data_IF_060169442938
#
_entry.id   IF_060169442938
#
_cell.length_a   1.000
_cell.length_b   1.000
_cell.length_c   1.000
_cell.angle_alpha   90.00
_cell.angle_beta   90.00
_cell.angle_gamma   90.00
#
_symmetry.space_group_name_H-M   'P 1'
#
loop_
_entity.id
_entity.type
_entity.pdbx_description
1 polymer ?
#
# COMPACT_ATOMS: atom_id res chain seq x y z
N UNK A 1 -2.32 6.36 -10.66
CA UNK A 1 -0.87 6.43 -10.89
C UNK A 1 -0.88 7.37 -9.45
N UNK A 2 -0.42 6.91 -8.33
CA UNK A 2 0.26 7.45 -7.45
C UNK A 2 1.49 8.08 -7.21
N UNK A 3 1.49 9.17 -7.71
CA UNK A 3 2.65 9.94 -7.77
C UNK A 3 2.93 10.23 -6.54
N UNK A 4 4.20 10.08 -5.80
CA UNK A 4 5.28 10.41 -4.76
C UNK A 4 6.41 11.15 -5.84
N UNK A 5 6.84 12.19 -5.27
CA UNK A 5 7.62 12.84 -6.07
C UNK A 5 9.05 13.53 -4.96
N UNK A 6 9.85 12.40 -4.98
CA UNK A 6 10.79 13.32 -3.62
C UNK A 6 11.66 14.60 -3.82
N UNK A 7 11.25 15.64 -3.03
CA UNK A 7 12.11 16.23 -2.80
C UNK A 7 13.62 16.24 -2.48
N UNK A 8 14.49 16.74 -3.75
CA UNK A 8 15.90 16.99 -3.18
C UNK A 8 16.06 18.61 -2.57
N UNK A 9 16.59 18.28 -1.47
CA UNK A 9 16.97 19.52 -1.06
C UNK A 9 18.24 19.85 -1.08
N UNK A 10 19.23 20.18 -1.50
CA UNK A 10 20.71 20.41 -1.76
C UNK A 10 20.84 21.28 -0.31
N UNK A 11 21.87 21.14 0.44
CA UNK A 11 22.55 21.32 1.36
C UNK A 11 23.88 21.60 1.65
N UNK A 12 24.22 22.90 1.26
CA UNK A 12 25.66 23.47 1.56
C UNK A 12 25.46 23.29 2.89
N UNK A 13 26.93 22.24 3.08
CA UNK A 13 27.68 22.37 4.34
C UNK A 13 29.24 23.42 4.35
N UNK A 14 29.37 24.11 5.18
CA UNK A 14 30.59 24.38 5.46
C UNK A 14 30.53 24.58 6.82
N UNK A 15 32.50 24.41 7.39
CA UNK A 15 32.69 24.63 8.43
C UNK A 15 33.11 23.12 9.36
N UNK A 16 34.12 22.60 9.09
CA UNK A 16 35.17 22.61 10.80
C UNK A 16 35.05 20.79 11.69
N UNK A 17 36.24 20.90 11.59
CA UNK A 17 37.09 19.67 12.65
C UNK A 17 36.54 19.01 13.64
N UNK A 18 36.86 17.78 13.85
CA UNK A 18 37.45 17.25 15.37
C UNK A 18 37.03 15.62 15.37
N UNK A 19 38.26 15.12 15.53
CA UNK A 19 38.15 13.43 15.37
C UNK A 19 37.53 12.83 16.23
N UNK A 20 37.70 11.25 16.44
CA UNK A 20 37.40 10.73 17.62
C UNK A 20 37.82 10.23 18.53
N UNK A 21 37.03 9.95 19.87
CA UNK A 21 37.90 9.43 21.16
C UNK A 21 37.29 7.94 21.04
N UNK A 22 38.01 6.71 21.38
CA UNK A 22 37.23 5.87 21.67
C UNK A 22 38.32 5.28 22.61
N UNK A 23 37.85 4.35 23.99
CA UNK A 23 38.32 3.44 24.69
C UNK A 23 37.06 3.10 26.25
N UNK A 24 37.36 2.14 26.62
CA UNK A 24 37.15 0.87 26.89
C UNK A 24 36.40 0.14 27.67
N UNK A 25 36.54 -1.31 27.68
CA UNK A 25 35.82 -2.20 28.66
C UNK A 25 36.48 -2.70 29.64
N UNK A 26 35.97 -3.40 30.85
CA UNK A 26 36.05 -4.63 31.85
C UNK A 26 36.69 -3.49 33.14
N UNK A 27 35.68 -4.09 34.38
CA UNK A 27 35.98 -5.52 34.66
C UNK A 27 35.10 -5.83 35.72
N UNK A 28 34.48 -7.34 36.33
CA UNK A 28 33.83 -7.37 37.43
C UNK A 28 34.41 -7.38 38.85
N UNK A 29 33.38 -7.30 39.81
CA UNK A 29 33.66 -7.53 41.08
C UNK A 29 32.14 -8.19 41.51
N UNK A 30 32.38 -9.42 42.42
CA UNK A 30 31.48 -9.89 43.35
C UNK A 30 32.30 -10.31 44.08
N UNK A 31 31.11 -9.62 45.78
CA UNK A 31 31.39 -10.45 47.18
C UNK A 31 29.89 -10.56 47.70
N UNK A 32 30.13 -12.10 47.90
CA UNK A 32 28.95 -12.49 49.05
C UNK A 32 29.51 -11.87 50.33
N UNK A 33 28.61 -12.02 51.43
CA UNK A 33 27.60 -12.99 52.19
C UNK A 33 26.82 -12.81 52.96
N UNK A 34 25.64 -12.46 54.16
CA UNK A 34 25.37 -12.58 56.08
C UNK A 34 24.37 -12.56 55.67
N UNK A 35 23.62 -13.80 56.19
CA UNK A 35 23.25 -14.11 56.92
C UNK A 35 21.63 -13.74 57.09
N UNK A 36 20.85 -15.27 57.61
CA UNK A 36 19.79 -15.28 57.44
C UNK A 36 18.96 -15.37 59.28
N UNK A 37 18.05 -15.63 59.67
CA UNK A 37 16.40 -15.55 58.73
C UNK A 37 14.73 -15.25 59.94
N UNK A 38 14.23 -15.46 60.20
CA UNK A 38 12.51 -15.31 60.57
C UNK A 38 12.48 -13.67 60.53
N UNK A 39 10.87 -13.44 60.40
CA UNK A 39 9.92 -14.52 59.95
C UNK A 39 8.30 -13.49 60.10
N UNK A 40 7.46 -13.57 59.28
CA UNK A 40 5.99 -13.20 59.37
C UNK A 40 5.35 -12.96 58.22
N UNK A 41 4.55 -13.96 58.05
CA UNK A 41 3.02 -14.54 57.18
C UNK A 41 2.89 -12.92 55.90
N UNK A 42 3.02 -13.45 54.81
CA UNK A 42 1.37 -12.62 53.98
C UNK A 42 1.24 -14.04 52.91
N UNK A 43 0.27 -14.07 53.05
CA UNK A 43 -0.61 -14.41 51.67
C UNK A 43 0.00 -15.09 50.33
N UNK A 44 -0.82 -16.24 49.66
CA UNK A 44 -0.61 -16.97 49.26
C UNK A 44 -1.28 -16.19 47.76
N UNK A 45 -0.44 -15.69 46.93
CA UNK A 45 -0.73 -15.62 45.47
C UNK A 45 -0.48 -15.68 44.96
N UNK A 46 -0.24 -17.17 43.91
CA UNK A 46 0.53 -17.35 43.13
C UNK A 46 0.23 -17.41 41.98
N UNK A 47 0.34 -16.12 41.24
CA UNK A 47 -0.20 -16.29 39.32
C UNK A 47 0.84 -16.60 38.97
N UNK A 48 0.92 -18.19 37.97
CA UNK A 48 1.43 -18.17 37.42
C UNK A 48 0.57 -19.17 36.41
N UNK A 49 0.25 -18.39 34.96
CA UNK A 49 0.12 -18.49 33.61
C UNK A 49 -0.87 -17.52 32.49
N UNK A 50 -0.33 -17.10 31.62
CA UNK A 50 -1.21 -16.12 30.95
C UNK A 50 -0.22 -15.58 29.90
N UNK A 51 1.30 -16.26 29.76
CA UNK A 51 2.27 -15.41 28.07
C UNK A 51 2.02 -16.65 26.73
N UNK A 52 2.09 -17.92 27.02
CA UNK A 52 1.98 -18.98 25.85
C UNK A 52 1.08 -18.83 25.09
N UNK A 53 -0.42 -18.88 25.77
CA UNK A 53 -1.53 -18.77 25.36
C UNK A 53 -2.01 -17.42 24.20
N UNK A 54 -1.40 -16.51 24.77
CA UNK A 54 -1.82 -15.26 23.90
C UNK A 54 -1.17 -14.93 22.45
N UNK A 55 0.43 -15.36 22.17
CA UNK A 55 1.30 -15.50 21.26
C UNK A 55 0.90 -16.85 20.53
N UNK A 56 0.20 -17.41 20.87
CA UNK A 56 -0.25 -18.90 20.35
C UNK A 56 -1.69 -18.24 19.39
N UNK A 57 -2.31 -17.45 20.09
CA UNK A 57 -3.51 -16.96 19.75
C UNK A 57 -3.52 -16.22 18.51
N UNK A 58 -2.37 -15.21 19.23
CA UNK A 58 -2.13 -14.11 17.87
C UNK A 58 -1.18 -14.21 16.54
N UNK A 59 -0.61 -15.29 16.67
CA UNK A 59 0.05 -15.98 15.67
C UNK A 59 -0.93 -17.16 15.16
N UNK A 60 -1.81 -17.27 15.57
CA UNK A 60 -3.17 -17.81 14.66
C UNK A 60 -3.76 -16.94 14.08
N UNK A 61 -4.25 -15.95 14.37
CA UNK A 61 -5.25 -14.65 13.95
C UNK A 61 -4.84 -14.20 13.05
N UNK A 62 -2.95 -13.72 13.26
CA UNK A 62 -2.07 -13.15 11.67
C UNK A 62 -1.86 -14.13 10.64
N UNK A 63 -1.78 -15.31 11.01
CA UNK A 63 -2.01 -16.52 9.77
C UNK A 63 -3.33 -16.22 9.26
N UNK A 64 -4.70 -16.49 9.95
CA UNK A 64 -6.08 -16.23 9.31
C UNK A 64 -6.41 -15.25 8.71
N UNK A 65 -6.00 -14.02 9.21
CA UNK A 65 -6.18 -12.57 8.87
C UNK A 65 -5.49 -12.72 6.88
N UNK A 66 -3.91 -13.25 7.09
CA UNK A 66 -2.98 -13.56 5.69
C UNK A 66 -4.10 -14.14 5.13
N UNK A 67 -4.28 -15.83 5.44
CA UNK A 67 -5.15 -16.59 4.70
C UNK A 67 -6.14 -15.79 4.04
N UNK A 68 -6.79 -15.28 4.70
CA UNK A 68 -8.42 -14.50 3.98
C UNK A 68 -8.27 -13.06 3.27
N UNK A 69 -7.17 -12.53 3.48
CA UNK A 69 -6.52 -11.50 2.57
C UNK A 69 -6.49 -12.23 1.38
N UNK A 70 -5.26 -13.31 1.17
CA UNK A 70 -5.13 -13.75 0.29
C UNK A 70 -6.26 -14.42 -0.99
N UNK A 71 -7.08 -15.04 0.16
CA UNK A 71 -8.48 -15.94 -0.50
C UNK A 71 -9.17 -14.31 -1.19
N UNK A 72 -9.37 -13.21 -0.46
CA UNK A 72 -10.01 -11.87 -1.27
C UNK A 72 -9.67 -11.99 -2.59
N UNK A 73 -8.16 -11.42 -2.11
CA UNK A 73 -7.30 -11.39 -4.09
C UNK A 73 -7.56 -12.59 -4.83
N UNK A 74 -7.43 -13.75 -4.63
CA UNK A 74 -8.09 -14.82 -5.69
C UNK A 74 -9.41 -15.14 -5.75
N UNK A 75 -10.30 -14.26 -4.97
CA UNK A 75 -11.78 -14.39 -5.48
C UNK A 75 -11.70 -12.69 -6.12
N UNK A 76 -11.44 -12.20 -6.17
CA UNK A 76 -11.44 -10.67 -6.91
C UNK A 76 -11.09 -10.62 -8.65
N UNK A 77 -10.22 -12.21 -8.49
CA UNK A 77 -9.00 -12.09 -9.91
C UNK A 77 -9.75 -13.41 -10.49
N UNK A 78 -10.74 -14.29 -9.65
CA UNK A 78 -11.48 -15.77 -10.08
C UNK A 78 -11.23 -15.74 -12.32
N UNK A 79 -12.21 -14.84 -12.36
CA UNK A 79 -12.49 -14.45 -13.82
C UNK A 79 -11.31 -14.48 -14.79
N UNK A 80 -10.47 -13.58 -14.46
CA UNK A 80 -8.92 -13.74 -14.75
C UNK A 80 -8.03 -14.92 -15.00
N UNK A 81 -8.41 -15.48 -13.54
CA UNK A 81 -7.98 -16.97 -13.11
C UNK A 81 -8.44 -18.27 -14.36
N UNK A 82 -9.32 -17.61 -14.29
CA UNK A 82 -9.93 -18.57 -15.35
C UNK A 82 -9.87 -18.57 -16.88
N UNK A 83 -10.05 -17.01 -17.44
CA UNK A 83 -9.62 -16.64 -18.36
C UNK A 83 -8.38 -17.56 -19.08
N UNK A 84 -6.89 -17.44 -17.78
CA UNK A 84 -5.79 -17.76 -17.71
C UNK A 84 -5.52 -19.42 -17.84
N UNK A 85 -6.83 -19.69 -17.61
CA UNK A 85 -6.76 -21.31 -17.25
C UNK A 85 -5.98 -22.24 -19.06
N UNK A 86 -6.51 -21.57 -19.94
CA UNK A 86 -6.32 -22.00 -21.19
C UNK A 86 -5.09 -22.52 -21.28
N UNK A 87 -3.79 -21.64 -20.41
CA UNK A 87 -2.55 -21.59 -20.77
C UNK A 87 -2.05 -22.88 -20.23
N UNK A 88 -2.58 -23.66 -19.44
CA UNK A 88 -2.50 -24.92 -18.51
C UNK A 88 -2.58 -26.01 -19.38
N UNK A 89 -3.35 -25.85 -20.35
CA UNK A 89 -3.94 -26.97 -21.82
C UNK A 89 -2.87 -26.74 -22.84
N UNK A 90 -2.58 -25.60 -22.76
CA UNK A 90 -1.73 -25.16 -24.46
C UNK A 90 -0.30 -25.74 -24.03
N UNK A 91 0.09 -25.78 -22.99
CA UNK A 91 1.46 -26.10 -22.34
C UNK A 91 1.92 -27.47 -21.90
N UNK A 92 0.72 -28.16 -22.00
CA UNK A 92 0.70 -29.58 -21.63
C UNK A 92 1.15 -30.78 -22.99
N UNK A 93 0.87 -30.18 -24.05
CA UNK A 93 1.09 -31.24 -25.25
C UNK A 93 2.25 -30.32 -25.99
N UNK A 94 3.03 -29.01 -25.82
CA UNK A 94 4.32 -28.26 -26.18
C UNK A 94 5.31 -28.91 -26.31
N UNK A 95 5.58 -28.88 -27.22
CA UNK A 95 7.71 -29.27 -28.19
C UNK A 95 7.76 -28.18 -28.67
N UNK A 96 9.54 -28.48 -29.12
CA UNK A 96 10.25 -27.27 -30.08
C UNK A 96 9.35 -26.62 -31.26
N UNK A 97 8.32 -27.73 -31.48
CA UNK A 97 7.88 -27.54 -33.02
C UNK A 97 7.21 -26.64 -33.22
N UNK A 98 5.94 -26.73 -31.90
CA UNK A 98 4.93 -26.36 -31.60
C UNK A 98 5.04 -24.99 -30.86
N UNK A 99 6.53 -24.45 -30.81
CA UNK A 99 6.68 -23.14 -29.91
C UNK A 99 6.03 -22.39 -30.53
N UNK A 100 6.48 -21.81 -31.84
CA UNK A 100 5.82 -20.57 -32.41
C UNK A 100 3.81 -20.56 -32.42
N UNK A 101 3.51 -21.79 -32.66
CA UNK A 101 2.05 -21.60 -32.79
C UNK A 101 1.40 -21.78 -31.35
N UNK A 102 2.06 -21.95 -30.04
CA UNK A 102 1.84 -21.92 -28.76
C UNK A 102 1.50 -20.63 -27.87
N UNK A 103 2.63 -19.91 -28.66
CA UNK A 103 3.27 -18.76 -27.79
C UNK A 103 2.41 -17.79 -28.49
N UNK A 104 1.48 -18.35 -30.19
CA UNK A 104 0.69 -17.10 -30.66
C UNK A 104 -0.59 -17.23 -29.92
N UNK A 105 -1.31 -18.46 -29.84
CA UNK A 105 -2.21 -18.57 -28.72
C UNK A 105 -1.84 -18.22 -26.92
N UNK A 106 -0.84 -18.45 -26.77
CA UNK A 106 -0.10 -17.47 -25.30
C UNK A 106 -0.43 -16.15 -25.15
N UNK A 107 -0.54 -15.40 -26.26
CA UNK A 107 -0.37 -13.75 -26.63
C UNK A 107 -1.77 -13.39 -26.61
N UNK A 108 -3.03 -14.30 -27.52
CA UNK A 108 -4.32 -14.27 -27.63
C UNK A 108 -4.28 -14.55 -26.36
N UNK A 109 -4.90 -15.11 -25.33
CA UNK A 109 -4.81 -15.91 -24.09
C UNK A 109 -4.57 -14.43 -23.43
N UNK A 110 -3.79 -14.07 -23.14
CA UNK A 110 -2.71 -12.25 -22.64
C UNK A 110 -3.80 -11.19 -22.75
N UNK A 111 -4.05 -11.34 -24.32
CA UNK A 111 -5.01 -9.66 -24.66
C UNK A 111 -6.39 -9.84 -24.15
N UNK A 112 -6.87 -11.32 -24.16
CA UNK A 112 -8.36 -11.31 -23.92
C UNK A 112 -8.53 -11.25 -22.17
N UNK A 113 -7.32 -11.05 -21.45
CA UNK A 113 -7.20 -11.10 -20.15
C UNK A 113 -7.00 -9.95 -19.83
N UNK A 114 -7.19 -8.78 -20.66
CA UNK A 114 -6.68 -6.89 -20.37
C UNK A 114 -5.30 -7.07 -20.54
N UNK A 115 -4.49 -7.90 -20.62
CA UNK A 115 -2.83 -7.88 -20.81
C UNK A 115 -2.93 -6.65 -22.33
N UNK A 116 -2.26 -5.37 -21.83
CA UNK A 116 -2.13 -4.49 -23.18
C UNK A 116 -0.90 -4.79 -24.39
N UNK A 117 -1.21 -4.81 -25.46
CA UNK A 117 -0.43 -5.33 -26.90
C UNK A 117 0.97 -5.09 -26.76
N UNK A 118 1.41 -4.23 -26.04
CA UNK A 118 3.03 -3.78 -25.60
C UNK A 118 3.72 -4.91 -24.59
N UNK A 119 2.43 -5.33 -23.44
CA UNK A 119 3.21 -6.39 -22.61
C UNK A 119 2.91 -7.78 -23.38
N UNK A 120 1.96 -7.84 -23.51
CA UNK A 120 1.91 -9.55 -24.14
C UNK A 120 3.23 -9.59 -25.34
N UNK A 121 3.51 -8.78 -26.57
CA UNK A 121 4.77 -9.26 -27.37
C UNK A 121 5.82 -9.45 -26.64
N UNK A 122 6.04 -8.45 -25.22
CA UNK A 122 7.22 -8.72 -24.32
C UNK A 122 7.73 -9.81 -23.34
N UNK A 123 6.31 -9.97 -23.23
CA UNK A 123 6.29 -11.10 -22.15
C UNK A 123 6.50 -12.65 -23.53
N UNK A 124 5.91 -13.12 -23.99
CA UNK A 124 5.91 -13.87 -25.34
C UNK A 124 7.92 -13.99 -25.98
N UNK A 125 8.07 -12.78 -26.54
CA UNK A 125 9.17 -12.57 -26.68
C UNK A 125 10.37 -13.10 -25.81
N UNK A 126 10.28 -12.51 -24.80
CA UNK A 126 10.75 -13.40 -23.62
C UNK A 126 11.12 -14.99 -23.05
N UNK A 127 10.17 -14.89 -23.36
CA UNK A 127 9.85 -16.73 -23.08
C UNK A 127 10.29 -17.24 -25.03
N UNK A 128 10.04 -17.28 -25.91
CA UNK A 128 10.55 -17.37 -27.25
C UNK A 128 11.85 -17.53 -27.29
N UNK A 129 12.67 -16.44 -26.66
CA UNK A 129 14.21 -16.39 -27.00
C UNK A 129 15.06 -17.28 -25.53
N UNK A 130 14.28 -17.76 -24.67
CA UNK A 130 14.47 -18.12 -23.57
C UNK A 130 14.41 -20.12 -23.84
N UNK A 131 13.27 -20.37 -24.47
CA UNK A 131 13.11 -21.71 -25.32
C UNK A 131 14.17 -21.88 -26.39
N UNK A 132 14.63 -21.09 -27.74
CA UNK A 132 15.47 -20.75 -28.46
C UNK A 132 16.59 -21.06 -28.29
N UNK A 133 16.78 -20.23 -26.84
CA UNK A 133 18.34 -20.58 -26.06
C UNK A 133 18.70 -22.01 -25.41
N UNK A 134 17.46 -22.78 -25.31
CA UNK A 134 17.45 -24.20 -24.76
C UNK A 134 17.37 -24.08 -22.91
N UNK A 135 17.24 -22.66 -22.62
CA UNK A 135 17.12 -22.59 -21.32
C UNK A 135 15.81 -22.90 -20.54
N UNK A 136 14.63 -23.26 -21.33
CA UNK A 136 13.66 -23.63 -21.21
C UNK A 136 12.87 -25.05 -22.09
N UNK A 137 12.59 -26.18 -21.41
CA UNK A 137 12.83 -27.11 -21.80
C UNK A 137 11.38 -27.79 -21.59
N UNK A 138 10.55 -27.38 -20.81
CA UNK A 138 9.08 -28.53 -20.40
C UNK A 138 8.32 -26.53 -20.57
N UNK A 139 6.77 -27.67 -20.45
CA UNK A 139 5.60 -26.61 -20.09
C UNK A 139 5.57 -26.01 -19.08
N UNK A 140 5.83 -26.94 -17.86
CA UNK A 140 6.17 -26.28 -16.63
C UNK A 140 6.88 -25.34 -16.18
N UNK A 141 8.15 -25.84 -16.86
CA UNK A 141 9.54 -24.12 -16.92
C UNK A 141 9.17 -22.95 -17.60
N UNK A 142 8.18 -23.15 -18.54
CA UNK A 142 7.29 -21.88 -19.34
C UNK A 142 6.98 -21.04 -18.48
N UNK A 143 5.42 -22.17 -18.45
CA UNK A 143 4.45 -21.20 -17.11
C UNK A 143 5.11 -20.88 -15.90
N UNK A 144 6.48 -21.30 -15.22
CA UNK A 144 6.76 -20.61 -14.36
C UNK A 144 7.44 -19.20 -15.03
N UNK A 145 8.17 -19.31 -15.69
CA UNK A 145 9.04 -18.10 -16.58
C UNK A 145 7.62 -17.11 -17.50
N UNK A 146 6.73 -17.66 -17.28
CA UNK A 146 5.89 -16.35 -18.01
C UNK A 146 5.23 -15.94 -16.28
N UNK A 147 4.85 -16.51 -15.17
CA UNK A 147 4.98 -15.95 -13.95
C UNK A 147 6.13 -14.86 -14.07
N UNK A 148 7.36 -15.25 -13.72
CA UNK A 148 8.00 -14.61 -13.56
C UNK A 148 8.40 -13.29 -13.96
N UNK A 149 8.47 -13.61 -15.42
CA UNK A 149 8.38 -12.38 -16.58
C UNK A 149 6.75 -11.13 -15.99
N UNK A 150 5.75 -11.83 -15.28
CA UNK A 150 5.07 -10.28 -14.97
C UNK A 150 5.29 -9.84 -13.74
N UNK A 151 5.60 -11.21 -12.84
CA UNK A 151 5.98 -10.11 -11.47
C UNK A 151 7.48 -9.20 -11.86
N UNK A 152 8.26 -9.69 -12.69
CA UNK A 152 9.40 -8.76 -12.93
C UNK A 152 8.88 -7.14 -13.45
N UNK A 153 7.55 -7.49 -13.97
CA UNK A 153 7.19 -6.48 -15.07
C UNK A 153 6.82 -5.32 -13.54
N UNK A 154 5.83 -5.89 -12.61
CA UNK A 154 5.23 -5.68 -11.68
C UNK A 154 6.12 -4.89 -10.97
N UNK A 155 7.46 -5.39 -10.45
CA UNK A 155 8.41 -4.92 -9.51
C UNK A 155 9.27 -3.75 -10.24
N UNK A 156 9.63 -4.00 -11.39
CA UNK A 156 10.82 -2.85 -12.49
C UNK A 156 9.79 -1.76 -12.63
N UNK A 157 8.69 -1.05 -12.13
CA UNK A 157 7.62 -0.16 -11.99
C UNK A 157 7.94 0.19 -10.83
N UNK A 158 8.76 0.51 -9.71
CA UNK A 158 9.77 0.85 -9.25
C UNK A 158 8.90 1.77 -7.71
N UNK A 159 7.60 1.14 -7.72
CA UNK A 159 7.10 2.03 -6.12
C UNK A 159 6.80 0.85 -5.11
N UNK A 160 7.76 1.74 -4.36
CA UNK A 160 7.38 1.14 -3.12
C UNK A 160 5.32 0.68 -2.66
N UNK A 161 4.50 -0.40 -2.41
CA UNK A 161 3.42 -0.59 -2.61
C UNK A 161 2.95 0.29 -1.23
N UNK A 162 3.77 0.62 -0.43
CA UNK A 162 3.27 0.87 0.84
C UNK A 162 3.13 2.51 0.96
N UNK A 163 2.23 2.84 1.39
CA UNK A 163 2.12 4.19 2.08
C UNK A 163 3.53 5.09 2.04
N UNK A 164 4.26 6.19 1.80
CA UNK A 164 5.10 6.59 2.27
C UNK A 164 5.35 8.01 2.51
N UNK A 165 4.65 7.77 4.11
CA UNK A 165 3.99 9.34 4.75
C UNK A 165 5.50 9.79 5.87
N UNK A 166 6.08 9.24 5.90
CA UNK A 166 7.40 9.83 6.37
C UNK A 166 7.60 10.10 7.58
N UNK A 167 7.90 10.59 8.63
CA UNK A 167 7.85 11.07 9.94
C UNK A 167 7.49 12.73 10.25
N UNK A 168 7.58 13.24 9.48
CA UNK A 168 6.31 14.72 10.19
C UNK A 168 5.11 14.65 9.71
N UNK A 169 4.51 15.26 10.54
CA UNK A 169 2.90 15.35 10.72
C UNK A 169 2.64 16.41 10.20
N UNK A 170 1.60 17.12 9.65
CA UNK A 170 0.63 15.58 9.36
C UNK A 170 1.33 15.40 7.94
N UNK A 171 0.78 14.01 7.36
CA UNK A 171 0.71 13.62 6.35
C UNK A 171 -0.01 13.58 5.44
N UNK A 172 -0.07 14.31 4.38
CA UNK A 172 -1.09 14.37 3.31
C UNK A 172 -1.55 13.85 2.21
N UNK A 173 -2.31 12.88 2.08
CA UNK A 173 -2.87 11.80 1.07
C UNK A 173 -3.51 12.80 0.23
N UNK A 174 -3.53 12.79 -0.87
CA UNK A 174 -5.07 13.57 -1.82
C UNK A 174 -5.50 12.05 -2.80
N UNK A 175 -6.57 11.53 -2.96
CA UNK A 175 -7.45 11.12 -3.45
C UNK A 175 -7.65 11.50 -4.99
N UNK A 176 -7.46 11.43 -6.19
CA UNK A 176 -7.83 11.75 -7.56
C UNK A 176 -7.73 10.73 -8.32
N UNK A 177 -8.71 11.19 -9.43
CA UNK A 177 -9.36 10.41 -10.42
C UNK A 177 -10.73 10.26 -10.95
N UNK A 178 -11.21 10.03 -11.85
CA UNK A 178 -12.47 10.48 -12.60
C UNK A 178 -13.54 9.80 -11.72
N UNK A 179 -15.11 10.36 -12.23
CA UNK A 179 -16.26 9.75 -11.51
C UNK A 179 -16.48 8.27 -11.93
N UNK A 180 -16.91 7.83 -11.27
CA UNK A 180 -17.68 6.43 -11.27
C UNK A 180 -16.20 5.31 -10.77
N UNK A 181 -14.81 6.20 -10.39
CA UNK A 181 -13.69 4.95 -10.27
C UNK A 181 -13.32 5.03 -8.57
N UNK A 182 -14.74 5.26 -7.42
CA UNK A 182 -14.79 5.21 -6.19
C UNK A 182 -13.67 5.83 -4.92
N UNK A 183 -13.24 6.97 -5.66
CA UNK A 183 -12.53 7.70 -4.91
C UNK A 183 -13.10 8.09 -3.64
N UNK A 184 -14.58 8.73 -3.27
CA UNK A 184 -14.56 8.78 -1.73
C UNK A 184 -14.80 7.47 -0.86
N UNK A 185 -15.36 6.42 -1.96
CA UNK A 185 -15.39 5.25 -0.75
C UNK A 185 -13.90 4.86 -0.44
N UNK A 186 -12.96 4.07 -1.52
CA UNK A 186 -11.51 4.06 -1.50
C UNK A 186 -11.31 5.27 0.16
N UNK A 187 -11.03 6.27 -0.12
CA UNK A 187 -11.03 7.28 0.76
C UNK A 187 -11.34 7.13 2.50
N UNK A 188 -12.65 6.18 2.53
CA UNK A 188 -13.23 6.09 3.40
C UNK A 188 -12.83 4.90 3.53
N UNK A 189 -12.63 3.39 3.11
CA UNK A 189 -11.87 2.56 3.27
C UNK A 189 -10.41 2.88 3.86
N UNK A 190 -9.68 3.96 3.18
CA UNK A 190 -8.38 3.71 3.67
C UNK A 190 -8.26 4.43 5.04
N UNK A 191 -9.30 5.39 5.40
CA UNK A 191 -9.98 6.14 7.01
C UNK A 191 -9.68 4.96 7.95
N UNK A 192 -10.64 4.05 7.57
CA UNK A 192 -10.93 2.74 8.20
C UNK A 192 -9.86 2.07 8.53
N UNK A 193 -8.61 1.97 7.75
CA UNK A 193 -7.76 1.10 8.02
C UNK A 193 -6.38 1.79 8.72
N UNK A 194 -6.00 3.22 8.55
CA UNK A 194 -5.25 3.88 9.35
C UNK A 194 -6.34 4.26 10.67
N UNK A 195 -7.27 4.31 10.82
CA UNK A 195 -7.85 4.39 12.45
C UNK A 195 -7.45 3.38 13.36
N UNK A 196 -7.59 2.13 12.41
CA UNK A 196 -7.24 0.45 12.92
C UNK A 196 -5.92 0.54 13.43
N UNK A 197 -5.08 1.02 12.35
CA UNK A 197 -3.48 1.29 13.32
C UNK A 197 -2.96 2.28 13.89
N UNK A 198 -4.22 3.01 14.38
CA UNK A 198 -4.07 3.61 15.49
C UNK A 198 -3.78 5.12 15.30
N UNK A 199 -3.77 5.85 13.93
CA UNK A 199 -3.26 6.88 13.20
C UNK A 199 -4.82 7.61 13.86
N UNK A 200 -4.19 9.37 14.13
CA UNK A 200 -5.03 10.33 14.36
C UNK A 200 -5.31 11.31 12.43
N UNK A 201 -6.80 10.87 12.33
CA UNK A 201 -7.05 10.99 10.97
C UNK A 201 -7.78 11.87 11.12
N UNK A 202 -7.80 12.98 9.74
CA UNK A 202 -8.62 14.24 9.69
C UNK A 202 -9.03 14.07 7.83
N UNK A 203 -9.98 13.94 7.20
CA UNK A 203 -10.95 13.99 6.14
C UNK A 203 -11.26 15.21 5.94
N UNK A 204 -11.10 15.67 4.51
CA UNK A 204 -11.47 16.86 3.81
C UNK A 204 -11.96 16.45 2.53
N UNK A 205 -13.56 17.33 2.29
CA UNK A 205 -14.50 17.25 1.52
C UNK A 205 -13.91 17.67 0.61
N UNK A 206 -12.63 17.72 -0.49
CA UNK A 206 -12.21 18.34 -1.76
C UNK A 206 -13.37 18.08 -2.30
N UNK A 207 -14.29 17.12 -2.39
CA UNK A 207 -14.77 16.86 -3.76
C UNK A 207 -16.35 18.33 -4.17
N UNK A 208 -16.14 19.07 -4.63
CA UNK A 208 -16.58 20.62 -4.05
C UNK A 208 -17.80 20.39 -5.02
N UNK A 209 -17.58 19.43 -6.35
CA UNK A 209 -18.45 19.14 -7.82
C UNK A 209 -19.54 18.59 -7.42
N UNK A 210 -19.35 17.30 -6.42
CA UNK A 210 -20.46 16.63 -6.42
C UNK A 210 -20.86 16.95 -4.81
N UNK A 211 -21.98 17.56 -4.47
CA UNK A 211 -22.84 18.08 -3.44
C UNK A 211 -23.06 16.52 -2.85
N UNK A 212 -23.88 15.31 -3.21
CA UNK A 212 -23.65 14.06 -2.46
C UNK A 212 -22.18 13.20 -1.97
N UNK A 213 -20.44 13.61 -2.67
CA UNK A 213 -19.73 13.47 -2.32
C UNK A 213 -19.36 13.64 -0.82
N UNK A 214 -19.94 14.72 -0.96
CA UNK A 214 -19.22 15.72 1.01
C UNK A 214 -19.86 15.22 1.93
N UNK A 215 -21.64 14.63 1.59
CA UNK A 215 -22.39 14.15 2.49
C UNK A 215 -21.87 12.66 2.07
N UNK A 216 -21.82 11.50 1.50
CA UNK A 216 -21.14 10.43 1.32
C UNK A 216 -19.96 10.49 2.36
N UNK A 217 -18.87 11.38 2.24
CA UNK A 217 -17.42 11.65 3.21
C UNK A 217 -17.74 11.60 4.39
N UNK A 218 -18.93 12.63 4.82
CA UNK A 218 -19.79 12.23 6.06
C UNK A 218 -19.79 11.13 6.90
N UNK A 219 -20.75 10.76 6.22
CA UNK A 219 -20.80 9.23 6.66
C UNK A 219 -19.74 8.02 6.84
N UNK A 220 -18.52 8.61 6.05
CA UNK A 220 -17.89 7.90 6.36
C UNK A 220 -16.90 8.26 7.19
N UNK A 221 -16.55 9.67 7.90
CA UNK A 221 -16.20 9.97 9.25
C UNK A 221 -16.82 9.68 10.12
N UNK A 222 -18.31 10.07 10.06
CA UNK A 222 -19.07 9.29 11.05
C UNK A 222 -18.88 8.04 11.99
N UNK A 223 -18.65 6.87 10.25
CA UNK A 223 -18.31 5.41 10.52
C UNK A 223 -17.28 5.27 11.30
N UNK A 224 -15.94 5.68 10.89
CA UNK A 224 -14.46 5.85 11.41
C UNK A 224 -14.40 6.04 12.28
N UNK A 225 -15.23 7.08 12.92
CA UNK A 225 -14.52 8.03 14.08
C UNK A 225 -13.58 9.09 13.61
N UNK A 226 -13.71 9.65 12.27
CA UNK A 226 -12.45 10.32 11.87
C UNK A 226 -13.53 11.82 11.98
N UNK A 227 -12.79 12.93 12.26
CA UNK A 227 -13.15 14.15 12.28
C UNK A 227 -13.10 14.90 10.34
N UNK A 228 -14.12 15.83 9.97
CA UNK A 228 -14.17 16.03 8.39
C UNK A 228 -13.77 17.96 8.76
N UNK A 229 -13.61 18.10 7.46
CA UNK A 229 -13.68 19.45 7.41
C UNK A 229 -14.23 19.32 5.81
N UNK A 230 -15.31 19.99 6.47
CA UNK A 230 -16.41 20.26 4.96
C UNK A 230 -16.26 22.01 4.10
N UNK A 231 -17.09 21.53 2.95
CA UNK A 231 -17.19 23.53 2.66
C UNK A 231 -18.14 23.81 3.50
N UNK A 232 -18.15 25.44 3.58
CA UNK A 232 -19.00 25.85 4.25
C UNK A 232 -19.76 26.64 2.86
N UNK A 233 -20.90 26.06 2.04
CA UNK A 233 -21.56 26.41 1.21
C UNK A 233 -20.80 26.46 -0.25
N UNK A 234 -22.15 25.98 -1.24
CA UNK A 234 -22.13 25.62 -2.77
C UNK A 234 -20.90 26.31 -3.72
N UNK A 235 -20.46 27.59 -3.12
CA UNK A 235 -19.30 28.15 -3.86
C UNK A 235 -17.44 28.19 -3.43
N UNK A 236 -17.97 27.42 -2.34
CA UNK A 236 -16.20 27.30 -1.84
C UNK A 236 -15.43 26.32 -2.55
N UNK A 237 -13.95 26.65 -2.86
CA UNK A 237 -13.24 25.97 -3.82
C UNK A 237 -12.67 24.71 -3.40
N UNK A 238 -12.17 23.32 -3.48
CA UNK A 238 -11.56 22.84 -3.29
C UNK A 238 -10.21 23.05 -2.55
N UNK A 239 -9.34 23.69 -3.36
CA UNK A 239 -7.84 24.35 -2.52
C UNK A 239 -8.24 25.06 -1.29
N UNK A 240 -10.01 25.69 -0.75
CA UNK A 240 -9.99 26.59 0.37
C UNK A 240 -10.62 25.46 1.52
N UNK A 241 -10.88 24.05 1.24
CA UNK A 241 -11.42 23.37 1.95
C UNK A 241 -9.97 22.52 2.38
N UNK A 242 -9.12 22.16 1.54
CA UNK A 242 -8.24 20.85 1.79
C UNK A 242 -6.66 22.60 2.74
N UNK A 243 -6.79 23.24 2.32
CA UNK A 243 -5.92 24.30 3.19
C UNK A 243 -6.29 24.63 4.77
N UNK A 244 -7.65 24.73 4.88
CA UNK A 244 -8.24 24.30 6.27
C UNK A 244 -7.98 23.16 7.13
N UNK A 245 -8.31 22.10 6.12
CA UNK A 245 -8.04 20.71 6.43
C UNK A 245 -6.40 20.78 7.27
N UNK A 246 -5.63 21.17 6.33
CA UNK A 246 -4.10 20.77 6.66
C UNK A 246 -3.75 21.99 7.61
N UNK A 247 -4.18 22.67 7.68
CA UNK A 247 -3.94 24.16 9.06
C UNK A 247 -4.17 23.54 10.10
N UNK A 248 -5.55 23.17 10.01
CA UNK A 248 -6.35 22.38 11.03
C UNK A 248 -5.73 21.54 11.81
N UNK A 249 -5.15 20.35 11.07
CA UNK A 249 -4.55 19.41 11.28
C UNK A 249 -2.90 19.72 11.74
N UNK A 250 -2.55 20.30 11.39
CA UNK A 250 -1.37 21.09 12.10
C UNK A 250 -1.28 21.23 13.22
N UNK A 251 -2.54 22.21 13.53
CA UNK A 251 -2.80 23.27 15.14
C UNK A 251 -3.57 22.21 16.09
N UNK A 252 -3.57 21.13 15.47
CA UNK A 252 -4.59 20.03 16.48
C UNK A 252 -3.47 18.71 16.48
N UNK A 253 -2.75 18.42 15.52
CA UNK A 253 -1.71 17.62 16.17
C UNK A 253 -2.37 16.12 15.49
N UNK A 254 -3.04 16.26 14.13
CA UNK A 254 -3.53 15.23 13.75
C UNK A 254 -2.22 14.43 12.87
N UNK A 255 -2.35 12.79 12.63
CA UNK A 255 -1.33 11.98 11.91
C UNK A 255 -1.16 12.10 10.26
N UNK A 256 -2.38 12.49 10.04
CA UNK A 256 -2.84 12.17 8.32
C UNK A 256 -4.15 12.84 8.43
N UNK A 257 -3.98 13.63 6.99
CA UNK A 257 -4.92 14.17 6.35
C UNK A 257 -5.42 13.89 5.01
N UNK A 258 -6.73 13.37 4.68
CA UNK A 258 -7.06 12.39 3.65
C UNK A 258 -8.01 13.53 3.24
N UNK A 259 -7.52 13.93 1.85
CA UNK A 259 -8.54 15.10 0.66
C UNK A 259 -9.00 14.08 -0.11
N UNK A 260 -9.75 13.96 -0.27
CA UNK A 260 -11.46 13.89 -1.49
C UNK A 260 -10.48 15.08 -2.52
N UNK A 261 -11.14 15.03 -3.32
CA UNK A 261 -11.03 15.81 -4.72
C UNK A 261 -11.86 15.59 -5.27
N UNK A 262 -12.32 16.74 -6.28
CA UNK A 262 -13.05 16.72 -7.56
C UNK A 262 -13.03 16.01 -8.56
N UNK A 263 -14.50 14.75 -8.86
CA UNK A 263 -14.22 13.89 -9.74
C UNK A 263 -15.02 14.53 -11.08
N UNK A 264 -14.01 14.47 -12.33
CA UNK A 264 -14.73 14.77 -13.42
C UNK A 264 -14.95 13.01 -14.28
N UNK A 265 -15.91 13.35 -15.59
CA UNK A 265 -16.06 12.48 -16.15
C UNK A 265 -15.15 12.27 -17.34
N UNK A 266 -14.58 12.97 -17.72
CA UNK A 266 -13.24 13.13 -18.62
C UNK A 266 -11.73 14.02 -17.70
N UNK A 267 -11.08 13.86 -17.68
CA UNK A 267 -9.47 14.62 -17.44
C UNK A 267 -9.42 15.98 -18.57
N UNK A 268 -9.95 17.26 -17.87
CA UNK A 268 -9.78 18.14 -18.64
C UNK A 268 -8.92 19.20 -17.97
N UNK A 269 -8.81 20.49 -18.90
CA UNK A 269 -8.26 21.62 -18.30
C UNK A 269 -7.92 22.38 -16.73
N UNK A 270 -9.30 22.38 -16.53
CA UNK A 270 -9.80 23.07 -15.58
C UNK A 270 -9.50 22.17 -13.85
N UNK A 271 -9.88 20.95 -14.10
CA UNK A 271 -9.81 19.54 -13.16
C UNK A 271 -7.90 19.50 -12.75
N UNK A 272 -6.85 19.53 -13.77
CA UNK A 272 -5.24 19.61 -13.77
C UNK A 272 -5.07 20.98 -13.02
N UNK A 273 -5.69 22.21 -13.36
CA UNK A 273 -5.55 23.41 -12.18
C UNK A 273 -6.07 23.49 -10.61
N UNK A 274 -6.76 22.68 -10.98
CA UNK A 274 -7.51 22.23 -9.64
C UNK A 274 -6.95 22.22 -8.89
N UNK A 275 -6.35 20.62 -9.41
CA UNK A 275 -5.52 19.46 -8.64
C UNK A 275 -3.80 20.29 -8.27
N UNK A 276 -3.23 20.97 -9.20
CA UNK A 276 -2.28 21.91 -9.13
C UNK A 276 -2.49 23.11 -8.01
N UNK A 277 -3.07 23.39 -7.78
CA UNK A 277 -3.64 24.79 -6.98
C UNK A 277 -3.45 23.67 -5.42
N UNK A 278 -4.86 22.84 -5.33
CA UNK A 278 -4.77 21.48 -4.41
C UNK A 278 -3.29 21.22 -4.08
N UNK A 279 -2.08 21.14 -4.63
CA UNK A 279 -0.89 20.33 -4.34
C UNK A 279 0.23 21.71 -3.50
N UNK A 280 0.05 22.69 -3.98
CA UNK A 280 0.83 23.73 -3.60
C UNK A 280 0.47 24.52 -1.81
N UNK A 281 -0.54 23.79 -1.80
CA UNK A 281 -0.83 23.96 0.27
C UNK A 281 -0.08 23.27 0.95
#
# INVERSE_FOLDING_TARGET
MVATVPLRLTRLVSYHSGAPILLPLSESVTYGSLWRPCGASASRFRCSAGQTGFFTKLGRLIKEKAKSDVEKIFNGFSKTRSNLAVVDELLLYWNLADTDRVLDELEEALLVSDFGPKISIKIVDSLRGDILAGKLKSGNEIKEALKGSILNLLKRKGGKAELQLGFRKPAVIMVVGVNGGGKTTSLGKLAWRLKNEGAKVLMAAGDTFRAAASEQLEVWAERTDSEIVVAEGDTVKAPSVLSQAVKRAKEEGYDIVLCDTSGRLHTNYSLMEELVACKTL
#
